data_IF_518806017291
#
_entry.id   IF_518806017291
#
_cell.length_a   1.000
_cell.length_b   1.000
_cell.length_c   1.000
_cell.angle_alpha   90.00
_cell.angle_beta   90.00
_cell.angle_gamma   90.00
#
_symmetry.space_group_name_H-M   'P 1'
#
loop_
_entity.id
_entity.type
_entity.pdbx_description
1 polymer ?
#
# COMPACT_ATOMS: atom_id res chain seq x y z
N UNK A 1 -18.59 14.05 -14.71
CA UNK A 1 -18.04 13.28 -13.60
C UNK A 1 -17.13 14.07 -12.70
N UNK A 2 -17.76 14.48 -11.22
CA UNK A 2 -17.03 15.13 -10.51
C UNK A 2 -15.53 14.85 -9.76
N UNK A 3 -14.27 15.02 -9.67
CA UNK A 3 -13.09 14.06 -8.97
C UNK A 3 -12.90 15.15 -8.18
N UNK A 4 -12.21 14.10 -7.00
CA UNK A 4 -11.48 14.90 -6.42
C UNK A 4 -9.99 14.42 -5.96
N UNK A 5 -8.85 15.34 -5.89
CA UNK A 5 -7.57 14.29 -6.39
C UNK A 5 -7.00 15.14 -4.15
N UNK A 6 -6.44 13.87 -3.91
CA UNK A 6 -5.33 14.06 -3.00
C UNK A 6 -3.43 12.99 -3.15
N UNK A 7 -3.66 14.49 -3.00
CA UNK A 7 -1.63 13.85 -3.20
C UNK A 7 -0.39 15.10 -2.36
N UNK A 8 0.54 14.54 -1.85
CA UNK A 8 1.71 15.76 -1.12
C UNK A 8 2.25 16.57 -2.52
N UNK A 9 2.47 15.66 -3.13
CA UNK A 9 3.29 16.57 -4.38
C UNK A 9 2.50 17.29 -5.32
N UNK A 10 2.20 18.88 -5.00
CA UNK A 10 1.52 19.65 -5.35
C UNK A 10 1.85 19.92 -7.18
N UNK A 11 3.16 19.21 -7.81
CA UNK A 11 3.12 19.00 -9.09
C UNK A 11 2.76 17.91 -9.85
N UNK A 12 2.36 16.92 -8.74
CA UNK A 12 1.11 15.94 -9.53
C UNK A 12 0.09 16.26 -9.56
N UNK A 13 -0.55 16.73 -8.11
CA UNK A 13 -1.67 17.26 -8.07
C UNK A 13 -2.34 17.99 -8.77
N UNK A 14 -1.82 19.19 -9.57
CA UNK A 14 -2.03 20.03 -10.26
C UNK A 14 -1.37 19.60 -11.96
N UNK A 15 -1.00 18.50 -12.54
CA UNK A 15 -0.66 18.11 -13.61
C UNK A 15 -1.91 17.07 -13.78
N UNK A 16 -2.43 16.33 -12.34
CA UNK A 16 -3.59 15.51 -12.73
C UNK A 16 -4.45 15.97 -12.75
N UNK A 17 -4.76 17.54 -11.86
CA UNK A 17 -6.12 18.39 -12.27
C UNK A 17 -6.50 18.60 -13.82
N UNK A 18 -5.33 19.14 -14.29
CA UNK A 18 -5.12 19.45 -15.89
C UNK A 18 -5.53 18.28 -16.63
N UNK A 19 -4.99 17.78 -16.65
CA UNK A 19 -4.77 16.28 -17.45
C UNK A 19 -6.22 15.55 -17.46
N UNK A 20 -7.06 15.75 -16.08
CA UNK A 20 -8.29 15.03 -15.47
C UNK A 20 -9.69 16.31 -16.69
N UNK A 21 -9.18 17.54 -16.18
CA UNK A 21 -9.88 18.35 -16.98
C UNK A 21 -9.69 18.64 -18.80
N UNK A 22 -8.39 18.38 -19.50
CA UNK A 22 -8.49 18.54 -20.40
C UNK A 22 -9.02 17.44 -21.06
N UNK A 23 -9.36 16.17 -20.44
CA UNK A 23 -10.45 14.80 -20.75
C UNK A 23 -11.70 14.75 -20.53
N UNK A 24 -12.09 16.35 -20.11
CA UNK A 24 -13.71 16.28 -20.28
C UNK A 24 -14.05 16.28 -18.54
N UNK A 25 -13.47 15.60 -18.03
CA UNK A 25 -13.62 15.35 -15.82
C UNK A 25 -13.86 16.93 -15.41
N UNK A 26 -14.44 16.94 -14.38
CA UNK A 26 -14.70 18.41 -13.48
C UNK A 26 -14.12 18.32 -12.25
N UNK A 27 -12.42 18.88 -12.06
CA UNK A 27 -11.94 18.42 -10.78
C UNK A 27 -12.44 19.32 -10.19
N UNK A 28 -13.27 19.36 -8.69
CA UNK A 28 -14.08 19.94 -8.17
C UNK A 28 -13.22 20.54 -6.88
N UNK A 29 -12.39 19.74 -6.45
CA UNK A 29 -11.27 20.23 -5.43
C UNK A 29 -9.94 19.40 -5.65
N UNK A 30 -8.79 19.81 -4.74
CA UNK A 30 -7.69 18.99 -4.35
C UNK A 30 -7.31 19.01 -3.22
N UNK A 31 -6.21 17.94 -2.62
CA UNK A 31 -6.11 18.07 -1.20
C UNK A 31 -4.41 17.65 -1.24
N UNK A 32 -3.69 18.01 0.08
CA UNK A 32 -2.79 17.77 0.16
C UNK A 32 -2.72 16.46 1.31
N UNK A 33 -3.68 16.28 2.04
CA UNK A 33 -3.76 15.52 3.04
C UNK A 33 -4.42 14.83 3.36
N UNK A 34 -5.39 13.80 4.17
CA UNK A 34 -6.24 12.93 4.25
C UNK A 34 -7.09 14.21 4.90
N UNK A 35 -6.82 14.73 5.82
CA UNK A 35 -8.48 15.86 6.63
C UNK A 35 -8.55 16.62 5.69
N UNK A 36 -7.74 17.21 4.79
CA UNK A 36 -8.46 18.14 3.29
C UNK A 36 -9.29 17.42 2.70
N UNK A 37 -8.59 16.14 1.92
CA UNK A 37 -9.31 15.26 1.31
C UNK A 37 -10.93 14.59 2.28
N UNK A 38 -11.21 14.49 3.87
CA UNK A 38 -11.95 14.36 3.86
C UNK A 38 -13.17 15.76 3.89
N UNK A 39 -12.69 16.80 4.03
CA UNK A 39 -13.17 17.82 4.08
C UNK A 39 -14.03 18.27 2.73
N UNK A 40 -12.70 18.14 2.10
CA UNK A 40 -13.44 18.14 0.47
C UNK A 40 -14.58 17.29 -0.22
N UNK A 41 -14.62 16.10 0.05
CA UNK A 41 -15.73 15.20 -0.12
C UNK A 41 -16.60 15.15 0.39
N UNK A 42 -16.68 15.59 1.81
CA UNK A 42 -17.94 16.31 2.43
C UNK A 42 -19.07 17.21 1.62
N UNK A 43 -17.83 18.57 1.38
CA UNK A 43 -18.62 19.71 0.79
C UNK A 43 -19.09 19.49 -0.88
N UNK A 44 -18.00 18.78 -1.84
CA UNK A 44 -18.14 18.97 -3.02
C UNK A 44 -18.99 17.10 -3.46
N UNK A 45 -19.42 16.45 -2.38
CA UNK A 45 -19.61 15.44 -2.89
C UNK A 45 -19.62 14.47 -4.43
N UNK A 46 -18.17 14.59 -4.38
CA UNK A 46 -17.69 13.87 -6.07
C UNK A 46 -18.21 12.81 -5.83
N UNK A 47 -17.84 12.20 -7.36
CA UNK A 47 -18.27 11.20 -8.24
C UNK A 47 -17.14 9.66 -7.60
N UNK A 48 -16.11 10.39 -7.95
CA UNK A 48 -14.73 9.69 -7.42
C UNK A 48 -13.52 10.42 -6.86
N UNK A 49 -12.83 9.74 -6.05
CA UNK A 49 -11.71 10.40 -5.64
C UNK A 49 -10.46 9.53 -5.83
N UNK A 50 -9.14 10.53 -6.22
CA UNK A 50 -7.75 9.83 -6.43
C UNK A 50 -7.31 10.25 -5.45
N UNK A 51 -6.25 9.47 -4.62
CA UNK A 51 -5.69 9.15 -3.26
C UNK A 51 -4.42 8.66 -3.73
N UNK A 52 -3.44 9.64 -3.51
CA UNK A 52 -1.97 9.01 -3.22
C UNK A 52 -1.61 8.40 -1.80
N UNK A 53 -1.19 7.33 -1.71
CA UNK A 53 -1.17 6.15 -0.47
C UNK A 53 0.09 7.02 0.81
N UNK A 54 0.76 7.84 -0.11
CA UNK A 54 2.23 8.17 1.11
C UNK A 54 1.76 10.03 1.51
N UNK A 55 0.48 10.06 2.47
CA UNK A 55 0.51 11.62 2.42
C UNK A 55 0.99 11.96 4.00
N UNK A 56 1.70 13.14 4.54
CA UNK A 56 1.57 13.83 6.04
C UNK A 56 0.30 12.92 6.83
N UNK A 57 0.70 12.80 7.79
CA UNK A 57 1.91 12.97 9.02
C UNK A 57 3.48 11.96 8.56
N UNK A 58 2.53 11.05 8.03
CA UNK A 58 3.60 9.73 8.39
C UNK A 58 4.52 9.27 7.02
N UNK A 59 3.22 9.52 6.27
CA UNK A 59 4.21 9.54 4.73
C UNK A 59 4.16 7.87 4.34
N UNK A 60 3.14 6.89 5.21
CA UNK A 60 3.28 5.59 5.02
C UNK A 60 1.99 4.91 4.63
N UNK A 61 1.18 4.87 4.78
CA UNK A 61 -0.59 4.14 4.63
C UNK A 61 -1.66 5.22 4.75
N UNK A 62 -1.48 6.72 5.10
CA UNK A 62 -2.30 7.28 5.23
C UNK A 62 -3.57 7.43 4.13
N UNK A 63 -3.16 7.11 2.75
CA UNK A 63 -4.27 7.33 2.05
C UNK A 63 -4.74 5.83 1.69
N UNK A 64 -4.42 4.96 2.09
CA UNK A 64 -5.01 3.97 2.90
C UNK A 64 -6.30 3.50 3.30
N UNK A 65 -6.26 4.75 4.34
CA UNK A 65 -6.52 4.43 5.72
C UNK A 65 -7.96 5.47 5.56
N UNK A 66 -7.40 6.47 4.49
CA UNK A 66 -7.95 7.43 3.82
C UNK A 66 -9.67 7.10 2.75
N UNK A 67 -9.18 5.84 1.88
CA UNK A 67 -10.02 5.20 0.81
C UNK A 67 -10.61 4.54 1.60
N UNK A 68 -10.50 3.64 2.63
CA UNK A 68 -11.16 2.89 3.46
C UNK A 68 -12.27 3.64 4.01
N UNK A 69 -12.18 4.50 4.51
CA UNK A 69 -12.88 5.61 5.39
C UNK A 69 -13.92 6.45 4.49
N UNK A 70 -13.43 6.88 3.35
CA UNK A 70 -14.19 7.45 2.48
C UNK A 70 -15.45 6.75 1.50
N UNK A 71 -15.08 5.09 1.56
CA UNK A 71 -15.94 3.87 1.02
C UNK A 71 -16.41 3.56 2.40
N UNK A 72 -16.48 3.42 3.38
CA UNK A 72 -17.14 3.64 4.46
C UNK A 72 -17.94 4.25 4.84
N UNK A 73 -18.03 5.74 4.81
CA UNK A 73 -18.47 6.51 4.64
C UNK A 73 -19.87 6.93 3.86
N UNK A 74 -19.05 6.91 2.52
CA UNK A 74 -19.46 7.30 1.38
C UNK A 74 -19.80 6.27 0.35
N UNK A 75 -20.76 5.12 0.40
CA UNK A 75 -20.11 3.89 -0.41
C UNK A 75 -20.59 3.64 -2.18
N UNK A 76 -20.62 4.87 -2.51
CA UNK A 76 -20.91 5.30 -4.21
C UNK A 76 -20.56 5.44 -4.69
N UNK A 77 -19.20 6.49 -3.95
CA UNK A 77 -17.95 6.76 -4.16
C UNK A 77 -16.90 6.28 -4.61
N UNK A 78 -16.43 6.47 -6.29
CA UNK A 78 -15.31 5.40 -6.71
C UNK A 78 -14.02 6.02 -6.10
N UNK A 79 -13.16 5.59 -5.35
CA UNK A 79 -11.90 5.53 -4.62
C UNK A 79 -10.79 4.91 -5.77
N UNK A 80 -10.00 5.42 -6.23
CA UNK A 80 -8.94 5.37 -7.05
C UNK A 80 -7.33 5.60 -6.28
N UNK A 81 -6.90 4.58 -5.93
CA UNK A 81 -5.40 4.86 -5.18
C UNK A 81 -4.76 4.91 -5.86
N UNK A 82 -3.34 5.45 -6.19
CA UNK A 82 -2.20 5.43 -6.81
C UNK A 82 -0.71 5.44 -5.76
N UNK A 83 -0.11 4.46 -6.53
CA UNK A 83 1.28 3.99 -5.30
C UNK A 83 1.97 4.41 -6.66
N UNK A 84 3.50 5.05 -6.11
CA UNK A 84 4.95 4.66 -6.33
C UNK A 84 5.39 3.46 -7.01
N UNK A 85 4.71 2.56 -5.79
CA UNK A 85 5.64 1.42 -5.75
C UNK A 85 4.12 -0.01 -5.50
N UNK A 86 4.74 -1.21 -6.54
CA UNK A 86 4.36 -1.97 -6.16
C UNK A 86 4.19 -2.75 -5.04
N UNK A 87 3.43 -2.14 -4.02
CA UNK A 87 3.12 -2.81 -2.29
C UNK A 87 1.75 -3.11 -2.98
N UNK A 88 1.63 -5.07 -3.07
CA UNK A 88 0.75 -5.69 -3.46
C UNK A 88 -0.14 -5.79 -2.32
N UNK A 89 0.18 -5.83 -0.86
CA UNK A 89 -0.58 -5.44 0.51
C UNK A 89 -1.50 -4.36 0.83
N UNK A 90 -1.06 -3.38 0.07
CA UNK A 90 -2.20 -2.24 0.45
C UNK A 90 -3.24 -2.35 -0.86
N UNK A 91 -2.70 -3.21 -1.82
CA UNK A 91 -4.05 -3.73 -2.90
C UNK A 91 -4.99 -4.28 -2.55
N UNK A 92 -4.17 -5.73 -1.79
CA UNK A 92 -4.97 -6.77 -0.90
C UNK A 92 -6.09 -6.05 0.14
N UNK A 93 -5.05 -5.46 0.49
CA UNK A 93 -6.01 -4.88 1.85
C UNK A 93 -7.45 -3.90 1.35
N UNK A 94 -7.45 -3.68 0.55
CA UNK A 94 -8.64 -2.58 -0.31
C UNK A 94 -9.28 -3.48 -0.81
N UNK A 95 -8.90 -4.75 -1.40
CA UNK A 95 -9.78 -5.11 -2.19
C UNK A 95 -10.72 -6.30 -1.57
N UNK A 96 -10.02 -7.25 -0.32
CA UNK A 96 -10.28 -8.26 0.21
C UNK A 96 -11.91 -7.72 0.85
N UNK A 97 -11.83 -6.69 1.61
CA UNK A 97 -12.84 -5.79 2.54
C UNK A 97 -14.17 -5.67 1.65
N UNK A 98 -14.04 -5.37 0.43
CA UNK A 98 -15.09 -5.12 -0.20
C UNK A 98 -14.51 -4.66 -1.59
N UNK A 99 -14.98 -5.18 -2.78
CA UNK A 99 -14.22 -5.22 -4.18
C UNK A 99 -14.32 -4.09 -4.85
N UNK A 100 -15.80 -3.66 -4.87
CA UNK A 100 -16.73 -2.42 -5.45
C UNK A 100 -16.02 -1.01 -5.19
N UNK A 101 -16.41 -0.41 -6.15
CA UNK A 101 -16.02 1.05 -6.57
C UNK A 101 -14.65 1.65 -6.27
N UNK A 102 -13.51 0.21 -6.12
CA UNK A 102 -12.32 0.18 -5.91
C UNK A 102 -11.27 0.45 -6.83
N UNK A 103 -10.56 1.01 -6.78
CA UNK A 103 -9.24 0.60 -7.89
C UNK A 103 -7.43 1.30 -7.26
N UNK A 104 -6.66 0.67 -7.42
CA UNK A 104 -5.31 0.79 -7.27
C UNK A 104 -4.58 0.34 -8.81
N UNK A 105 -3.47 1.45 -9.00
CA UNK A 105 -2.59 2.11 -10.26
C UNK A 105 -1.51 2.56 -9.61
N UNK A 106 -0.21 2.20 -10.51
CA UNK A 106 0.84 2.46 -9.92
C UNK A 106 0.66 4.06 -10.58
N UNK A 107 1.42 4.98 -10.22
CA UNK A 107 1.43 6.71 -10.74
C UNK A 107 2.31 6.18 -12.22
N UNK A 108 2.87 5.45 -12.49
CA UNK A 108 3.64 5.51 -13.81
C UNK A 108 2.55 5.35 -14.89
N UNK A 109 1.09 5.15 -14.63
CA UNK A 109 0.26 4.83 -15.59
C UNK A 109 -0.85 6.31 -15.48
N UNK A 110 -0.40 7.28 -15.01
CA UNK A 110 -0.76 8.61 -15.16
C UNK A 110 -0.46 9.28 -15.90
N UNK A 111 0.81 8.95 -16.92
CA UNK A 111 0.91 9.33 -17.93
C UNK A 111 0.21 8.79 -19.14
N UNK A 112 -0.61 7.69 -18.82
CA UNK A 112 -1.82 7.22 -19.83
C UNK A 112 -3.53 7.78 -19.50
N UNK A 113 -3.43 9.22 -19.92
CA UNK A 113 -4.34 9.58 -19.58
C UNK A 113 -6.08 8.93 -19.59
N UNK A 114 -5.98 8.09 -20.29
CA UNK A 114 -7.10 7.77 -21.28
C UNK A 114 -7.59 5.89 -20.14
N UNK A 115 -6.42 5.68 -19.90
CA UNK A 115 -6.45 4.61 -18.86
C UNK A 115 -6.93 5.23 -17.41
N UNK A 116 -6.33 6.08 -16.93
CA UNK A 116 -6.89 6.63 -15.64
C UNK A 116 -8.65 6.97 -15.96
N UNK A 117 -8.90 7.92 -16.85
CA UNK A 117 -10.06 8.12 -17.16
C UNK A 117 -10.53 6.71 -17.37
N UNK A 118 -11.37 5.69 -17.81
CA UNK A 118 -11.56 4.22 -17.88
C UNK A 118 -11.64 4.14 -16.75
N UNK A 119 -10.40 3.91 -15.78
CA UNK A 119 -10.28 3.03 -14.35
C UNK A 119 -11.60 4.37 -13.61
N UNK A 120 -11.69 5.66 -13.34
CA UNK A 120 -12.09 6.58 -12.70
C UNK A 120 -14.15 6.68 -12.99
N UNK A 121 -14.38 6.05 -14.53
CA UNK A 121 -15.37 5.54 -15.19
C UNK A 121 -15.77 3.84 -14.95
N UNK A 122 -15.26 3.31 -15.02
CA UNK A 122 -15.39 1.73 -14.30
C UNK A 122 -15.29 1.61 -12.50
N UNK A 123 -15.10 2.66 -12.24
CA UNK A 123 -15.11 2.47 -10.30
C UNK A 123 -16.25 3.65 -9.89
N UNK A 124 -16.94 4.35 -10.78
CA UNK A 124 -18.67 4.81 -10.66
C UNK A 124 -19.31 4.01 -10.98
N UNK A 125 -19.24 3.33 -12.02
CA UNK A 125 -20.21 1.91 -12.21
C UNK A 125 -19.93 0.82 -10.98
N UNK A 126 -19.02 1.07 -10.13
CA UNK A 126 -19.27 -0.56 -9.27
C UNK A 126 -17.97 -1.20 -9.29
N UNK A 127 -17.20 -1.06 -10.53
CA UNK A 127 -16.29 -1.97 -10.98
C UNK A 127 -14.65 -2.27 -9.50
N UNK A 128 -13.99 -3.37 -9.64
CA UNK A 128 -13.10 -3.39 -9.24
C UNK A 128 -12.14 -2.78 -10.29
N UNK A 129 -10.94 -1.71 -10.27
CA UNK A 129 -9.66 -1.61 -11.36
C UNK A 129 -8.60 -1.69 -10.46
N UNK A 130 -7.55 -2.65 -10.80
CA UNK A 130 -6.39 -3.15 -10.44
C UNK A 130 -5.48 -3.04 -11.49
N UNK A 131 -3.92 -2.38 -11.25
CA UNK A 131 -2.76 -2.13 -12.06
C UNK A 131 -2.47 -3.85 -12.57
N UNK A 132 -2.92 -4.19 -13.65
CA UNK A 132 -2.46 -6.03 -14.14
C UNK A 132 -0.65 -5.96 -13.56
N UNK A 133 0.28 -5.39 -13.62
CA UNK A 133 1.21 -5.53 -12.92
C UNK A 133 1.50 -6.07 -11.53
N UNK A 134 0.51 -5.57 -10.33
CA UNK A 134 -0.11 -6.09 -9.03
C UNK A 134 -0.71 -7.18 -9.41
N UNK A 135 -1.53 -7.40 -10.45
CA UNK A 135 -2.09 -8.69 -10.48
C UNK A 135 -1.19 -9.59 -10.76
N UNK A 136 -0.53 -9.53 -11.99
CA UNK A 136 0.52 -10.28 -12.37
C UNK A 136 1.66 -10.50 -10.83
N UNK A 137 2.26 -9.87 -10.33
CA UNK A 137 3.09 -10.18 -8.70
C UNK A 137 2.02 -11.09 -8.03
N UNK A 138 0.96 -10.80 -7.45
CA UNK A 138 0.11 -11.83 -6.66
C UNK A 138 -0.15 -12.89 -7.05
N UNK A 139 -0.14 -13.12 -8.82
CA UNK A 139 -0.17 -14.60 -9.18
C UNK A 139 0.87 -15.61 -9.12
N UNK A 140 1.98 -14.85 -9.19
CA UNK A 140 3.23 -15.23 -8.79
C UNK A 140 3.63 -15.57 -7.48
N UNK A 141 3.12 -15.07 -6.76
CA UNK A 141 3.13 -14.99 -5.01
C UNK A 141 2.34 -16.23 -5.00
N UNK A 142 1.34 -16.54 -5.04
CA UNK A 142 0.88 -17.64 -5.19
C UNK A 142 1.24 -18.81 -5.29
N UNK A 143 2.16 -18.94 -6.59
CA UNK A 143 2.17 -20.19 -7.47
C UNK A 143 3.84 -20.13 -7.13
N UNK A 144 4.61 -19.33 -6.47
CA UNK A 144 5.81 -18.99 -6.00
C UNK A 144 6.04 -18.50 -4.65
N UNK A 145 5.50 -18.75 -3.15
CA UNK A 145 5.65 -17.90 -2.14
C UNK A 145 7.29 -17.86 -1.84
N UNK A 146 7.24 -16.48 -1.66
CA UNK A 146 8.65 -16.01 -1.41
C UNK A 146 9.20 -16.53 -0.10
N UNK A 147 10.28 -16.69 0.26
CA UNK A 147 10.81 -17.08 1.55
C UNK A 147 10.21 -16.44 2.69
N UNK A 148 10.03 -15.32 3.08
CA UNK A 148 9.02 -14.37 3.56
C UNK A 148 7.76 -14.64 4.14
N UNK A 149 6.84 -15.48 3.35
CA UNK A 149 5.46 -15.97 3.11
C UNK A 149 5.27 -16.94 4.59
N UNK A 150 6.42 -17.73 4.25
CA UNK A 150 5.95 -18.58 5.45
C UNK A 150 6.24 -18.35 6.64
N UNK A 151 6.11 -16.84 7.21
CA UNK A 151 6.87 -16.07 8.42
C UNK A 151 5.61 -15.68 8.59
N UNK A 152 4.79 -15.96 10.34
CA UNK A 152 3.88 -14.87 10.58
C UNK A 152 3.79 -13.33 10.95
N UNK A 153 2.63 -12.56 11.02
CA UNK A 153 2.62 -11.28 11.29
C UNK A 153 4.19 -11.09 11.98
N UNK A 154 4.20 -11.40 13.03
CA UNK A 154 4.73 -11.52 14.04
C UNK A 154 6.23 -11.82 14.24
N UNK A 155 6.33 -12.89 13.09
CA UNK A 155 7.50 -13.34 12.76
C UNK A 155 8.39 -12.09 11.99
N UNK A 156 7.46 -11.50 11.06
CA UNK A 156 7.95 -10.45 10.18
C UNK A 156 8.26 -9.42 10.94
N UNK A 157 7.53 -8.89 12.01
CA UNK A 157 7.53 -7.52 12.70
C UNK A 157 9.20 -7.82 13.27
N UNK A 158 9.38 -8.89 14.21
CA UNK A 158 10.76 -9.15 14.19
C UNK A 158 11.80 -9.11 13.94
N UNK A 159 11.77 -10.21 12.01
CA UNK A 159 12.70 -10.00 11.61
C UNK A 159 13.18 -8.04 10.78
N UNK A 160 11.54 -7.22 10.63
CA UNK A 160 11.88 -5.91 10.21
C UNK A 160 12.91 -5.39 11.14
N UNK A 161 12.48 -5.47 12.53
CA UNK A 161 13.19 -4.98 13.57
C UNK A 161 14.80 -5.43 13.89
N UNK A 162 15.34 -6.94 13.49
CA UNK A 162 16.65 -7.06 12.85
C UNK A 162 17.12 -6.53 11.67
N UNK A 163 16.41 -6.23 10.77
CA UNK A 163 17.16 -5.67 9.45
C UNK A 163 17.26 -4.04 9.80
N UNK A 164 17.08 -3.64 10.67
CA UNK A 164 17.00 -2.33 11.36
C UNK A 164 18.09 -2.06 11.82
N UNK A 165 19.02 -3.80 12.46
CA UNK A 165 19.88 -3.73 12.99
C UNK A 165 19.99 -3.52 14.61
N UNK A 166 18.38 -3.84 15.17
CA UNK A 166 18.13 -3.80 16.26
C UNK A 166 19.08 -5.05 17.30
N UNK A 167 19.36 -5.10 18.54
CA UNK A 167 19.59 -6.17 19.45
C UNK A 167 18.30 -6.91 20.24
N UNK A 168 18.50 -7.90 20.52
CA UNK A 168 17.06 -8.82 21.14
C UNK A 168 17.03 -7.72 21.94
N UNK A 169 17.32 -7.44 22.96
CA UNK A 169 17.38 -6.82 24.02
C UNK A 169 16.12 -5.48 24.14
N UNK A 170 16.37 -4.29 22.91
CA UNK A 170 15.67 -3.83 21.98
C UNK A 170 14.23 -4.46 21.57
N UNK A 171 14.35 -5.20 20.70
CA UNK A 171 13.34 -5.65 20.11
C UNK A 171 12.67 -6.38 21.10
N UNK A 172 12.82 -7.23 21.95
CA UNK A 172 12.12 -7.48 23.14
C UNK A 172 11.21 -6.54 24.14
N UNK A 173 12.07 -5.52 24.16
CA UNK A 173 11.23 -3.95 25.06
C UNK A 173 10.58 -3.72 23.87
N UNK A 174 10.84 -3.16 22.08
CA UNK A 174 9.52 -2.71 21.79
C UNK A 174 8.73 -3.38 21.60
N UNK A 175 9.14 -4.77 21.50
CA UNK A 175 7.32 -5.56 21.46
C UNK A 175 6.77 -6.35 22.82
N UNK A 176 6.86 -5.89 23.47
CA UNK A 176 6.63 -5.95 24.93
C UNK A 176 6.47 -7.70 25.02
N UNK A 177 8.04 -8.32 25.03
CA UNK A 177 7.90 -9.76 25.12
C UNK A 177 9.02 -10.15 25.69
N UNK A 178 8.76 -11.35 26.20
CA UNK A 178 10.18 -11.92 27.25
C UNK A 178 11.25 -11.90 26.13
N UNK A 179 12.52 -12.17 26.74
CA UNK A 179 13.59 -12.17 25.80
C UNK A 179 13.74 -13.65 25.63
N UNK A 180 13.60 -14.86 26.28
CA UNK A 180 12.68 -16.15 25.80
C UNK A 180 12.18 -16.47 24.86
N UNK A 181 11.01 -15.68 24.91
CA UNK A 181 9.66 -15.74 23.41
C UNK A 181 10.35 -15.16 22.46
N UNK A 182 11.02 -14.31 22.33
CA UNK A 182 11.94 -13.60 21.10
C UNK A 182 12.51 -14.57 21.05
N UNK A 183 13.40 -15.40 21.29
CA UNK A 183 14.41 -15.96 20.79
C UNK A 183 13.68 -17.36 20.18
N UNK A 184 12.50 -18.01 20.65
CA UNK A 184 11.86 -18.81 19.84
C UNK A 184 11.47 -18.43 18.32
N UNK A 185 10.70 -16.98 18.58
CA UNK A 185 10.74 -16.35 17.34
C UNK A 185 12.08 -16.06 16.17
N UNK A 186 12.77 -15.98 16.54
CA UNK A 186 14.23 -15.90 15.82
C UNK A 186 14.34 -17.32 15.28
N UNK A 187 14.39 -18.19 16.32
CA UNK A 187 14.64 -19.62 15.98
C UNK A 187 13.82 -20.00 14.44
N UNK A 188 12.54 -19.87 14.96
CA UNK A 188 11.62 -19.98 13.63
C UNK A 188 11.61 -19.38 12.52
N UNK A 189 12.21 -18.28 12.88
CA UNK A 189 12.26 -17.38 11.53
C UNK A 189 13.26 -17.90 10.60
N UNK A 190 14.81 -18.12 11.67
CA UNK A 190 15.40 -18.63 10.67
C UNK A 190 15.31 -20.12 9.90
N UNK A 191 14.69 -21.11 10.94
CA UNK A 191 14.00 -22.53 10.22
C UNK A 191 13.14 -22.38 9.12
N UNK A 192 12.35 -21.27 8.43
CA UNK A 192 10.91 -21.42 7.93
C UNK A 192 12.08 -20.64 6.96
N UNK A 193 12.77 -19.45 7.37
CA UNK A 193 13.99 -18.81 5.63
C UNK A 193 15.03 -20.07 5.75
N UNK A 194 15.25 -21.31 6.01
CA UNK A 194 16.28 -22.60 5.67
C UNK A 194 17.29 -22.31 5.91
N UNK A 195 17.42 -21.68 6.71
CA UNK A 195 18.70 -20.89 7.20
C UNK A 195 19.39 -21.96 8.23
N UNK A 196 20.23 -22.47 7.61
CA UNK A 196 20.96 -23.65 8.92
C UNK A 196 21.98 -23.34 9.33
N UNK A 197 22.74 -24.47 10.39
CA UNK A 197 23.60 -23.92 10.94
C UNK A 197 24.96 -23.62 9.85
N UNK A 198 25.89 -22.94 9.58
CA UNK A 198 27.09 -23.06 8.90
C UNK A 198 28.10 -22.63 9.42
N UNK A 199 29.45 -22.98 9.58
CA UNK A 199 30.27 -22.30 10.02
C UNK A 199 31.29 -21.05 9.20
N UNK A 200 30.42 -21.00 8.26
CA UNK A 200 31.00 -20.15 6.76
C UNK A 200 30.07 -18.75 6.94
N UNK A 201 28.45 -18.90 7.58
CA UNK A 201 27.68 -18.08 7.07
C UNK A 201 26.62 -17.37 8.33
N UNK A 202 26.97 -16.08 8.59
CA UNK A 202 26.07 -15.97 9.87
C UNK A 202 24.91 -15.65 9.34
N UNK A 203 23.71 -16.72 10.05
CA UNK A 203 22.78 -17.16 9.90
C UNK A 203 21.68 -15.23 9.77
N UNK A 204 21.82 -15.08 11.03
CA UNK A 204 21.13 -13.07 11.16
C UNK A 204 21.42 -12.50 9.50
N UNK A 205 22.30 -12.68 9.59
CA UNK A 205 23.02 -11.50 8.25
C UNK A 205 22.37 -12.21 6.58
N UNK A 206 21.85 -13.35 6.71
CA UNK A 206 21.43 -13.92 5.67
C UNK A 206 20.04 -13.32 5.61
N UNK A 207 19.23 -13.81 6.70
CA UNK A 207 17.48 -13.97 7.31
C UNK A 207 17.36 -12.17 7.22
N UNK A 208 18.30 -10.92 7.04
CA UNK A 208 18.70 -9.25 6.90
C UNK A 208 18.47 -9.25 5.18
N UNK A 209 19.36 -10.06 4.70
CA UNK A 209 19.00 -9.76 3.50
C UNK A 209 18.01 -10.55 2.47
N UNK A 210 17.72 -11.57 3.01
CA UNK A 210 16.64 -12.17 2.16
C UNK A 210 15.16 -11.30 2.91
N UNK A 211 15.13 -10.68 3.71
CA UNK A 211 14.37 -9.59 4.06
C UNK A 211 14.17 -8.48 3.00
N UNK A 212 15.83 -7.75 3.07
CA UNK A 212 15.85 -6.97 1.95
C UNK A 212 15.76 -7.21 0.82
N UNK A 213 15.76 -8.30 -0.16
CA UNK A 213 15.72 -8.88 -1.43
C UNK A 213 13.76 -8.55 -1.76
N UNK A 214 13.26 -8.76 -0.77
CA UNK A 214 11.69 -9.17 -0.48
C UNK A 214 10.89 -7.73 -0.67
N UNK A 215 11.65 -7.10 0.33
CA UNK A 215 11.05 -5.60 0.11
C UNK A 215 11.25 -4.56 -1.02
N UNK A 216 12.59 -5.46 -1.91
CA UNK A 216 12.89 -3.97 -3.27
C UNK A 216 11.70 -5.08 -4.10
#
# INVERSE_FOLDING_TARGET
MKVVIADDSMLLREGLARLLTDAGLEVVATAEDAPALFREVELTRPDAVIVDIKMPPTHTDEGITAARRIRNDYPGVGVLVLSQYLESEYAMRLITDAPQHVGYLLKERVSEVAVLVDALKRLVEGECVIDPTIVSRLMRRQQNPGPLDALTVREREVLALIAEGRSNGAIAQRLVMSPKTLEAHVRQILQKLDLHESHDDHRRVLAVLAYLRSTT
#
